data_IF_711193547673
#
_entry.id   IF_711193547673
#
_cell.length_a   1.000
_cell.length_b   1.000
_cell.length_c   1.000
_cell.angle_alpha   90.00
_cell.angle_beta   90.00
_cell.angle_gamma   90.00
#
_symmetry.space_group_name_H-M   'P 1'
#
loop_
_entity.id
_entity.type
_entity.pdbx_description
1 polymer ?
#
# COMPACT_ATOMS: atom_id res chain seq x y z
N UNK A 1 8.09 -6.48 -15.91
CA UNK A 1 8.27 -7.07 -15.04
C UNK A 1 9.74 -5.96 -14.25
N UNK A 2 9.69 -5.29 -13.55
CA UNK A 2 10.17 -4.47 -13.15
C UNK A 2 11.57 -4.97 -12.32
N UNK A 3 13.09 -4.86 -12.33
CA UNK A 3 13.87 -5.89 -11.56
C UNK A 3 13.40 -5.52 -9.72
N UNK A 4 12.70 -4.85 -9.68
CA UNK A 4 12.52 -4.91 -8.08
C UNK A 4 10.97 -6.31 -7.22
N UNK A 5 10.63 -6.28 -8.72
CA UNK A 5 9.50 -7.31 -8.72
C UNK A 5 10.28 -8.60 -9.08
N UNK A 6 11.09 -8.70 -9.40
CA UNK A 6 11.87 -10.02 -10.06
C UNK A 6 12.60 -10.37 -8.78
N UNK A 7 13.29 -9.36 -7.84
CA UNK A 7 13.71 -9.32 -6.73
C UNK A 7 12.74 -10.19 -5.49
N UNK A 8 11.43 -9.23 -5.67
CA UNK A 8 10.58 -9.39 -4.55
C UNK A 8 9.58 -11.06 -4.97
N UNK A 9 9.68 -11.58 -5.95
CA UNK A 9 9.52 -12.78 -6.52
C UNK A 9 9.69 -13.50 -5.97
N UNK A 10 11.56 -13.61 -6.17
CA UNK A 10 12.30 -14.41 -5.06
C UNK A 10 12.30 -14.79 -3.67
N UNK A 11 11.68 -13.73 -3.35
CA UNK A 11 11.68 -13.66 -1.99
C UNK A 11 10.24 -14.17 -1.67
N UNK A 12 9.22 -14.03 -2.05
CA UNK A 12 7.73 -14.23 -1.68
C UNK A 12 7.41 -14.52 -2.90
N UNK A 13 7.37 -16.12 -3.01
CA UNK A 13 6.22 -16.49 -4.15
C UNK A 13 5.26 -16.46 -4.73
N UNK A 14 5.18 -15.78 -6.06
CA UNK A 14 4.01 -15.37 -6.81
C UNK A 14 3.07 -16.41 -6.48
N UNK A 15 1.38 -16.37 -6.60
CA UNK A 15 0.58 -17.38 -6.45
C UNK A 15 0.42 -17.84 -7.73
N UNK A 16 -0.23 -19.35 -8.04
CA UNK A 16 -0.34 -20.78 -8.74
C UNK A 16 -1.79 -19.80 -9.86
N UNK A 17 -0.95 -18.89 -10.88
CA UNK A 17 -2.51 -18.77 -11.83
C UNK A 17 -3.24 -17.09 -12.17
N UNK A 18 -3.32 -16.81 -13.52
CA UNK A 18 -3.37 -14.71 -13.58
C UNK A 18 -3.80 -14.60 -12.80
N UNK A 19 -3.80 -13.32 -12.23
CA UNK A 19 -5.20 -12.73 -11.63
C UNK A 19 -5.79 -12.01 -12.61
N UNK A 20 -7.23 -11.75 -11.66
CA UNK A 20 -7.95 -10.63 -12.82
C UNK A 20 -7.73 -9.12 -12.63
N UNK A 21 -6.93 -8.81 -13.78
CA UNK A 21 -6.41 -7.31 -13.67
C UNK A 21 -7.64 -6.49 -13.04
N UNK A 22 -7.05 -5.64 -12.34
CA UNK A 22 -8.30 -4.37 -12.20
C UNK A 22 -8.49 -3.62 -13.54
N UNK A 23 -9.72 -3.10 -13.15
CA UNK A 23 -10.19 -1.86 -14.09
C UNK A 23 -9.31 -0.71 -14.05
N UNK A 24 -8.43 -0.41 -14.38
CA UNK A 24 -6.92 0.60 -14.28
C UNK A 24 -7.50 1.80 -14.48
N UNK A 25 -8.62 1.93 -15.41
CA UNK A 25 -9.19 3.26 -15.84
C UNK A 25 -10.22 3.85 -14.85
N UNK A 26 -11.22 2.83 -14.52
CA UNK A 26 -12.01 3.07 -13.56
C UNK A 26 -11.73 3.30 -11.82
N UNK A 27 -10.60 2.49 -11.75
CA UNK A 27 -9.56 2.82 -10.24
C UNK A 27 -9.52 4.19 -10.06
N UNK A 28 -8.09 4.66 -11.27
CA UNK A 28 -7.59 5.53 -11.02
C UNK A 28 -9.00 7.16 -11.36
N UNK A 29 -9.42 6.97 -11.99
CA UNK A 29 -10.58 7.73 -12.11
C UNK A 29 -11.64 7.64 -10.97
N UNK A 30 -11.78 6.57 -10.03
CA UNK A 30 -12.90 6.55 -8.61
C UNK A 30 -11.33 6.98 -7.48
N UNK A 31 -10.11 6.41 -7.32
CA UNK A 31 -9.20 7.33 -6.76
C UNK A 31 -8.77 9.07 -7.17
N UNK A 32 -9.54 9.60 -8.43
CA UNK A 32 -8.26 11.01 -9.18
C UNK A 32 -7.27 11.32 -9.15
N UNK A 33 -6.61 9.80 -9.15
CA UNK A 33 -5.16 9.59 -9.45
C UNK A 33 -4.53 9.02 -10.02
N UNK A 34 -3.53 9.11 -10.82
CA UNK A 34 -2.77 8.02 -11.55
C UNK A 34 -2.05 7.05 -10.61
N UNK A 35 -2.33 5.78 -10.66
CA UNK A 35 -1.26 4.50 -9.62
C UNK A 35 -0.22 4.40 -10.00
N UNK A 36 1.03 4.27 -9.62
CA UNK A 36 2.61 4.10 -10.02
C UNK A 36 2.08 2.53 -10.89
N UNK A 37 3.04 2.79 -11.62
CA UNK A 37 2.98 1.38 -12.97
C UNK A 37 4.06 0.27 -12.13
N UNK A 38 4.27 0.50 -11.19
CA UNK A 38 5.24 -0.44 -10.05
C UNK A 38 4.25 -1.12 -9.08
N UNK A 39 3.29 -1.06 -8.51
CA UNK A 39 2.04 -1.12 -7.74
C UNK A 39 1.15 -1.76 -8.99
N UNK A 40 0.78 -1.24 -10.25
CA UNK A 40 0.09 -2.07 -10.77
C UNK A 40 0.38 -3.29 -11.79
N UNK A 41 2.38 -3.82 -12.09
CA UNK A 41 2.68 -4.90 -11.97
C UNK A 41 2.80 -5.76 -10.93
N UNK A 42 3.06 -5.35 -9.63
CA UNK A 42 2.68 -6.10 -8.60
C UNK A 42 1.53 -6.55 -8.47
N UNK A 43 0.32 -5.78 -8.11
CA UNK A 43 -1.04 -6.20 -8.74
C UNK A 43 -1.00 -7.36 -9.62
N UNK A 44 -0.92 -6.91 -10.92
CA UNK A 44 -0.66 -7.81 -11.78
C UNK A 44 -0.53 -9.49 -11.78
N UNK A 45 0.66 -9.26 -10.65
CA UNK A 45 1.95 -10.64 -10.43
C UNK A 45 0.90 -11.11 -9.52
N UNK A 46 0.58 -10.81 -8.39
CA UNK A 46 -0.26 -11.11 -7.16
C UNK A 46 -1.42 -11.39 -6.63
N UNK A 47 -2.32 -9.74 -7.30
CA UNK A 47 -3.22 -9.44 -6.94
C UNK A 47 -3.76 -8.59 -5.25
N UNK A 48 -4.90 -8.84 -4.75
CA UNK A 48 -4.65 -8.35 -3.47
C UNK A 48 -4.32 -9.69 -2.39
N UNK A 49 -4.17 -9.32 -1.30
CA UNK A 49 -3.30 -10.72 -0.70
C UNK A 49 -2.83 -10.64 1.26
N UNK A 50 -2.55 -11.39 1.79
CA UNK A 50 -2.13 -11.17 3.46
C UNK A 50 -0.84 -11.90 3.17
N UNK A 51 0.07 -10.75 3.29
CA UNK A 51 1.84 -11.12 3.31
C UNK A 51 2.64 -10.93 4.82
N UNK A 52 2.73 -12.72 4.87
CA UNK A 52 3.79 -13.06 6.27
C UNK A 52 2.59 -13.20 7.67
N UNK A 53 0.87 -13.19 7.06
CA UNK A 53 0.06 -13.07 8.50
C UNK A 53 -0.07 -11.57 9.28
N UNK A 54 0.88 -10.96 8.45
CA UNK A 54 0.52 -9.35 8.82
C UNK A 54 0.34 -8.34 7.68
N UNK A 55 0.40 -8.19 6.68
CA UNK A 55 0.40 -6.77 5.53
C UNK A 55 -0.81 -7.27 4.77
N UNK A 56 -1.54 -6.40 4.62
CA UNK A 56 -2.49 -6.69 3.48
C UNK A 56 -2.46 -5.69 2.70
N UNK A 57 -2.04 -6.45 0.97
CA UNK A 57 -2.18 -5.80 -0.21
C UNK A 57 -3.08 -5.42 -0.63
N UNK A 58 -3.56 -4.34 -0.55
CA UNK A 58 -5.13 -3.89 -1.19
C UNK A 58 -4.86 -4.25 -2.82
N UNK A 59 -6.06 -4.27 -3.74
CA UNK A 59 -6.02 -4.43 -5.02
C UNK A 59 -7.74 -3.33 -5.02
N UNK A 60 -7.61 -2.58 -6.15
CA UNK A 60 -8.74 -1.82 -6.53
C UNK A 60 -9.90 -2.66 -6.87
N UNK A 61 -10.97 -2.57 -6.57
CA UNK A 61 -11.99 -3.37 -6.48
C UNK A 61 -12.07 -4.50 -6.12
N UNK A 62 -11.26 -5.01 -5.14
CA UNK A 62 -10.91 -6.30 -4.87
C UNK A 62 -12.44 -7.09 -4.34
N UNK A 63 -13.20 -8.37 -4.83
CA UNK A 63 -14.23 -8.76 -4.36
C UNK A 63 -14.67 -8.99 -2.99
N UNK A 64 -13.45 -9.21 -2.67
CA UNK A 64 -13.56 -9.38 -0.85
C UNK A 64 -12.97 -7.78 -0.11
N UNK A 65 -14.26 -7.41 0.04
CA UNK A 65 -14.03 -5.84 0.72
C UNK A 65 -12.82 -5.83 2.14
N UNK A 66 -12.51 -6.44 2.60
CA UNK A 66 -11.05 -6.58 3.58
C UNK A 66 -9.70 -5.54 2.55
N UNK A 67 -10.00 -6.25 1.38
CA UNK A 67 -8.83 -6.26 0.73
C UNK A 67 -9.13 -4.64 -0.38
N UNK A 68 -10.05 -4.45 -0.50
CA UNK A 68 -10.62 -3.30 -1.30
C UNK A 68 -9.86 -2.18 -1.65
N UNK A 69 -9.33 -2.09 -2.35
CA UNK A 69 -8.40 -0.46 -2.30
C UNK A 69 -9.97 0.58 -1.98
N UNK A 70 -10.11 0.68 -3.01
CA UNK A 70 -11.46 1.89 -3.45
C UNK A 70 -12.45 2.45 -1.88
N UNK A 71 -13.14 1.25 -1.65
CA UNK A 71 -13.51 1.11 -0.50
C UNK A 71 -12.56 1.84 0.46
N UNK A 72 -11.57 1.08 0.97
CA UNK A 72 -10.66 1.06 2.51
C UNK A 72 -10.06 2.81 2.23
N UNK A 73 -9.71 3.54 0.76
CA UNK A 73 -9.76 4.81 0.62
C UNK A 73 -10.55 5.76 0.91
N UNK A 74 -11.52 5.54 0.68
CA UNK A 74 -13.03 6.36 0.65
C UNK A 74 -13.35 6.31 2.48
N UNK A 75 -13.10 5.41 2.74
CA UNK A 75 -13.39 5.32 4.46
C UNK A 75 -12.30 6.14 5.28
N UNK A 76 -11.17 5.81 5.02
CA UNK A 76 -10.22 6.49 5.38
C UNK A 76 -9.98 8.03 5.05
N UNK A 77 -10.14 8.53 3.90
CA UNK A 77 -10.41 9.74 3.81
C UNK A 77 -11.13 10.61 4.82
N UNK A 78 -12.27 10.09 4.33
CA UNK A 78 -13.62 10.58 5.70
C UNK A 78 -12.99 10.44 7.13
N UNK A 79 -12.75 9.33 7.82
CA UNK A 79 -11.17 9.11 8.43
C UNK A 79 -10.58 10.38 8.95
N UNK A 80 -9.53 10.90 8.28
CA UNK A 80 -8.75 11.53 8.27
C UNK A 80 -9.45 13.26 8.37
N UNK A 81 -10.33 13.23 7.45
CA UNK A 81 -11.45 14.60 7.77
C UNK A 81 -11.87 14.61 8.71
N UNK A 82 -12.33 13.69 9.58
CA UNK A 82 -13.05 14.06 10.84
C UNK A 82 -11.67 14.17 12.18
N UNK A 83 -10.72 13.21 11.76
CA UNK A 83 -9.23 13.46 13.08
C UNK A 83 -8.97 14.71 12.81
N UNK A 84 -8.43 15.10 11.68
CA UNK A 84 -7.50 16.30 11.34
C UNK A 84 -8.51 17.41 11.98
N UNK A 85 -10.02 17.82 12.06
CA UNK A 85 -10.48 18.65 12.74
C UNK A 85 -10.05 18.84 14.55
N UNK A 86 -9.65 18.14 14.70
CA UNK A 86 -9.04 17.60 16.40
C UNK A 86 -7.89 17.32 16.94
N UNK A 87 -6.94 16.83 15.62
CA UNK A 87 -5.49 16.89 15.67
C UNK A 87 -4.88 18.04 14.80
N UNK A 88 -3.47 17.67 14.72
CA UNK A 88 -2.77 18.41 14.04
C UNK A 88 -2.19 17.80 12.39
N UNK A 89 -2.89 17.96 11.47
CA UNK A 89 -2.84 17.36 10.09
C UNK A 89 -0.73 17.38 9.93
N UNK A 90 -0.51 16.63 9.25
CA UNK A 90 0.81 16.41 9.35
C UNK A 90 1.61 17.05 7.87
N UNK A 91 2.89 17.41 8.31
CA UNK A 91 3.36 19.10 7.91
C UNK A 91 3.38 19.01 6.47
N UNK A 92 3.35 17.68 5.89
CA UNK A 92 3.81 17.40 4.52
C UNK A 92 2.47 17.25 3.77
N UNK A 93 1.58 17.06 4.37
CA UNK A 93 0.30 16.92 3.67
C UNK A 93 -0.71 18.59 3.64
N UNK A 94 0.15 19.50 4.18
CA UNK A 94 -0.46 20.93 4.49
C UNK A 94 -0.59 22.14 3.60
N UNK A 95 0.52 20.85 2.19
CA UNK A 95 0.67 21.58 0.92
C UNK A 95 -0.54 21.25 0.53
N UNK A 96 -1.22 22.49 -0.18
CA UNK A 96 -2.53 22.28 -0.75
C UNK A 96 -2.77 21.26 -1.78
N UNK A 97 -3.85 20.64 -2.14
CA UNK A 97 -4.12 19.50 -2.81
C UNK A 97 -3.24 18.12 -2.66
N UNK A 98 -3.08 18.41 -1.65
CA UNK A 98 -1.90 17.38 -0.82
C UNK A 98 -2.98 15.78 -0.54
N UNK A 99 -3.26 14.92 -0.99
CA UNK A 99 -3.73 13.84 -0.31
C UNK A 99 -3.29 12.26 -0.44
N UNK A 100 -3.79 11.69 0.67
CA UNK A 100 -3.04 10.17 0.46
C UNK A 100 -3.99 9.31 -0.01
N UNK A 101 -3.28 8.11 -0.78
CA UNK A 101 -3.95 7.03 -1.43
C UNK A 101 -3.22 5.98 -0.97
N UNK A 102 -3.88 4.97 -0.13
CA UNK A 102 -3.85 3.69 0.69
C UNK A 102 -3.42 2.60 -0.29
N UNK A 103 -2.55 1.74 0.01
CA UNK A 103 -2.17 0.77 -0.66
C UNK A 103 -1.70 -0.24 -0.31
N UNK A 104 -1.72 -0.53 1.13
CA UNK A 104 -1.94 -1.71 2.20
C UNK A 104 -2.11 -1.12 3.67
N UNK A 105 -2.87 -1.70 4.36
CA UNK A 105 -2.56 -2.24 5.76
C UNK A 105 -2.17 -3.16 6.83
N UNK A 106 -2.64 -3.54 7.70
CA UNK A 106 -2.16 -3.88 8.28
C UNK A 106 -3.10 -5.33 9.61
N UNK A 107 -3.24 -6.26 9.98
CA UNK A 107 -3.68 -6.82 10.59
C UNK A 107 -4.27 -5.92 12.47
N UNK A 108 -3.18 -5.12 12.71
CA UNK A 108 -2.97 -4.27 14.17
C UNK A 108 -3.11 -3.23 13.27
N UNK A 109 -3.73 -2.14 12.16
CA UNK A 109 -4.43 -1.40 11.90
C UNK A 109 -3.50 0.20 11.34
N UNK A 110 -2.29 -0.37 11.04
CA UNK A 110 -1.37 0.22 10.35
C UNK A 110 -1.85 1.20 9.00
N UNK A 111 -1.31 2.02 8.70
CA UNK A 111 -2.12 2.35 6.96
C UNK A 111 -0.49 2.31 6.44
N UNK A 112 -0.62 2.18 4.95
CA UNK A 112 0.53 2.17 4.02
C UNK A 112 0.08 3.49 2.79
N UNK A 113 0.19 4.33 2.92
CA UNK A 113 0.18 5.22 1.77
C UNK A 113 0.66 5.84 0.54
N UNK A 114 0.39 6.16 -0.55
CA UNK A 114 1.33 7.44 -0.94
C UNK A 114 1.28 8.18 -1.06
N UNK A 115 1.81 9.52 -0.50
CA UNK A 115 1.47 11.06 -0.59
C UNK A 115 1.47 11.64 -2.10
N UNK A 116 0.09 11.71 -2.34
CA UNK A 116 -0.52 12.57 -3.57
C UNK A 116 -0.37 14.04 -3.80
N UNK A 117 0.56 14.43 -4.68
CA UNK A 117 0.59 16.07 -5.01
C UNK A 117 0.32 16.35 -5.84
N UNK A 118 -0.74 17.18 -6.56
CA UNK A 118 -0.76 18.19 -7.84
C UNK A 118 0.42 18.15 -8.81
N UNK A 119 0.53 17.29 -9.93
CA UNK A 119 1.33 17.89 -10.99
C UNK A 119 2.28 16.96 -10.32
N UNK A 120 2.56 16.03 -9.68
CA UNK A 120 3.46 14.94 -9.22
C UNK A 120 3.84 13.85 -10.34
N UNK A 121 4.83 12.70 -10.43
CA UNK A 121 5.40 12.21 -11.00
C UNK A 121 4.73 10.63 -10.16
N UNK A 122 3.49 9.71 -11.01
CA UNK A 122 2.62 8.96 -10.10
C UNK A 122 4.31 8.07 -9.38
N UNK A 123 4.90 7.75 -10.32
CA UNK A 123 5.84 6.43 -10.34
C UNK A 123 7.05 7.14 -9.41
N UNK A 124 7.57 8.45 -8.38
CA UNK A 124 8.34 8.92 -7.66
C UNK A 124 7.56 9.81 -6.43
N UNK A 125 6.29 9.01 -6.26
CA UNK A 125 5.95 9.17 -4.74
C UNK A 125 6.38 8.81 -3.88
N UNK A 126 6.14 9.06 -2.75
CA UNK A 126 6.55 8.72 -1.33
C UNK A 126 6.02 7.65 -0.50
N UNK A 127 6.34 7.00 -0.27
CA UNK A 127 5.20 6.07 0.37
C UNK A 127 5.38 6.59 2.03
N UNK A 128 4.35 6.56 2.87
CA UNK A 128 4.16 7.18 4.34
C UNK A 128 3.61 5.69 4.80
N UNK A 129 3.94 5.46 6.41
CA UNK A 129 3.17 4.70 7.06
C UNK A 129 2.92 5.58 8.10
N UNK A 130 1.49 5.08 8.79
CA UNK A 130 1.07 5.57 9.64
C UNK A 130 0.51 4.57 10.64
N UNK A 131 0.88 4.90 12.46
CA UNK A 131 0.77 3.90 12.99
C UNK A 131 -1.11 3.99 13.30
N UNK A 132 -1.71 3.01 14.28
CA UNK A 132 -2.83 2.81 14.58
C UNK A 132 -3.48 4.10 15.25
N UNK A 133 -2.65 5.00 15.79
CA UNK A 133 -3.36 6.13 16.39
C UNK A 133 -3.47 7.32 15.72
N UNK A 134 -2.60 7.60 14.40
CA UNK A 134 -2.50 8.54 13.65
C UNK A 134 -1.22 9.67 14.08
N UNK A 135 -0.90 9.13 14.92
CA UNK A 135 0.22 10.43 15.47
C UNK A 135 1.14 10.35 14.42
N UNK A 136 1.97 8.76 14.40
CA UNK A 136 3.45 8.54 14.54
C UNK A 136 2.91 8.10 12.41
N UNK A 137 4.43 8.66 12.27
CA UNK A 137 4.51 8.56 10.89
C UNK A 137 5.67 8.25 10.05
N UNK A 138 6.39 7.21 9.67
CA UNK A 138 7.52 7.28 8.63
C UNK A 138 7.34 7.36 7.34
N UNK A 139 8.39 7.47 6.52
CA UNK A 139 8.79 8.39 4.72
C UNK A 139 10.20 7.67 4.21
N UNK A 140 9.53 7.22 3.03
CA UNK A 140 10.15 6.46 2.57
C UNK A 140 10.26 6.83 0.75
N UNK A 141 11.66 7.43 0.16
CA UNK A 141 11.52 7.57 -0.88
C UNK A 141 11.98 6.66 -2.18
N UNK A 142 11.08 5.98 -2.40
CA UNK A 142 10.94 4.39 -3.01
C UNK A 142 9.55 4.13 -3.52
N UNK A 143 9.78 3.16 -4.66
CA UNK A 143 8.77 2.34 -5.47
C UNK A 143 7.90 1.01 -3.99
N UNK A 144 6.81 0.98 -4.39
CA UNK A 144 6.14 0.08 -3.54
C UNK A 144 7.43 -1.56 -3.55
N UNK A 145 7.01 -2.06 -4.75
CA UNK A 145 7.73 -3.27 -5.45
C UNK A 145 9.39 -2.99 -4.27
N UNK A 146 9.82 -2.29 -4.22
CA UNK A 146 11.07 -2.38 -3.66
C UNK A 146 11.22 -1.47 -2.26
N UNK A 147 10.22 -1.08 -1.73
CA UNK A 147 10.06 -1.14 -0.16
C UNK A 147 9.55 -2.63 -0.13
N UNK A 148 8.93 -3.50 -0.21
CA UNK A 148 8.19 -4.56 0.51
C UNK A 148 9.73 -5.41 -0.01
N UNK A 149 10.24 -5.23 -1.00
CA UNK A 149 11.38 -6.06 -1.13
C UNK A 149 12.72 -5.41 -0.12
N UNK A 150 12.66 -4.72 0.30
CA UNK A 150 13.56 -4.17 1.40
C UNK A 150 13.45 -4.58 2.68
N UNK A 151 11.92 -4.53 3.13
CA UNK A 151 11.68 -4.96 4.27
C UNK A 151 11.73 -6.70 4.43
N UNK A 152 10.79 -7.42 3.54
CA UNK A 152 11.09 -8.72 3.52
C UNK A 152 12.33 -9.49 3.44
N UNK A 153 13.40 -8.81 3.16
CA UNK A 153 14.76 -8.96 3.11
C UNK A 153 15.62 -8.17 4.45
N UNK A 154 14.37 -7.56 5.32
CA UNK A 154 14.94 -6.60 6.20
C UNK A 154 16.78 -5.57 6.59
N UNK A 155 16.40 -5.61 4.84
CA UNK A 155 17.17 -4.53 4.56
C UNK A 155 16.53 -2.86 5.16
N UNK A 156 14.83 -2.57 5.01
CA UNK A 156 14.44 -1.92 5.68
C UNK A 156 13.80 -2.61 6.44
N UNK A 157 13.68 -1.66 8.53
CA UNK A 157 12.77 -2.08 9.30
C UNK A 157 12.65 -0.63 9.82
N UNK A 158 11.38 -0.50 9.73
CA UNK A 158 9.82 0.08 10.11
C UNK A 158 10.25 0.31 11.65
N UNK A 159 9.81 1.03 12.49
CA UNK A 159 9.59 1.28 13.98
C UNK A 159 8.26 1.33 14.11
N UNK A 160 7.50 1.45 13.20
CA UNK A 160 5.61 1.37 13.48
C UNK A 160 5.31 -0.06 13.13
N UNK A 161 5.82 -0.32 12.02
CA UNK A 161 5.60 -2.05 11.86
C UNK A 161 6.06 -2.97 12.67
N UNK A 162 5.10 -3.92 12.92
CA UNK A 162 5.13 -4.80 14.17
C UNK A 162 6.29 -5.57 13.85
N UNK A 163 7.12 -5.29 15.16
CA UNK A 163 8.67 -6.38 15.34
C UNK A 163 8.87 -7.67 15.25
N UNK A 164 7.60 -8.73 14.54
CA UNK A 164 8.21 -9.52 14.32
C UNK A 164 8.04 -10.03 12.67
N UNK A 165 7.37 -8.75 11.75
CA UNK A 165 7.70 -9.33 10.93
C UNK A 165 8.45 -8.05 9.82
N UNK A 166 9.39 -9.29 9.07
CA UNK A 166 8.77 -10.08 8.11
C UNK A 166 9.19 -11.23 9.14
N UNK A 167 8.05 -12.24 8.33
CA UNK A 167 8.50 -14.17 9.05
C UNK A 167 9.73 -14.32 8.49
N UNK A 168 10.43 -14.86 9.06
CA UNK A 168 11.78 -15.79 8.51
C UNK A 168 11.54 -16.53 7.25
N UNK A 169 10.37 -17.14 7.10
CA UNK A 169 9.82 -17.94 5.39
C UNK A 169 8.34 -17.32 5.22
N UNK A 170 9.13 -16.33 4.25
CA UNK A 170 7.69 -15.58 3.79
C UNK A 170 6.64 -16.83 2.92
N UNK A 171 5.24 -15.83 3.20
CA UNK A 171 3.77 -16.40 2.73
C UNK A 171 2.85 -15.35 1.75
N UNK A 172 2.56 -15.72 1.29
CA UNK A 172 0.80 -15.11 0.56
C UNK A 172 0.01 -15.37 0.29
N UNK A 173 -1.34 -15.00 0.72
CA UNK A 173 -2.22 -15.70 0.82
C UNK A 173 -3.33 -14.57 -0.07
N UNK A 174 -3.53 -14.97 -1.45
CA UNK A 174 -4.32 -14.22 -2.16
C UNK A 174 -6.01 -14.21 -1.63
N UNK A 175 -6.14 -12.34 -1.70
CA UNK A 175 -7.81 -12.14 -1.04
C UNK A 175 -8.70 -12.90 -1.59
N UNK A 176 -8.52 -13.68 -2.89
CA UNK A 176 -9.51 -14.29 -3.34
C UNK A 176 -9.82 -15.59 -2.76
N UNK A 177 -8.92 -16.06 -2.27
CA UNK A 177 -9.12 -17.72 -1.50
C UNK A 177 -9.48 -17.23 -0.56
N UNK A 178 -9.83 -16.38 0.34
CA UNK A 178 -10.33 -15.81 1.87
C UNK A 178 -11.64 -15.45 1.89
#
# INVERSE_FOLDING_TARGET
MNPDLTRLSELLPAPSGPGTAPDWDAAEAQLSTVLPEDYKELINTYGGGFIDGYLLLLEPGCPNDVYDQLKINAEREEANDALWQFTEKPSELQAEGSRLVCWATTDNGEYLYWLVRPGDDPDARPLLINDESGEQWEWYDTTVTRFLSAVLSGEIRSQILWDNFPLPAHQFRPARTM
#
